data_IF_912812032274
#
_entry.id   IF_912812032274
#
_cell.length_a   1.000
_cell.length_b   1.000
_cell.length_c   1.000
_cell.angle_alpha   90.00
_cell.angle_beta   90.00
_cell.angle_gamma   90.00
#
_symmetry.space_group_name_H-M   'P 1'
#
loop_
_entity.id
_entity.type
_entity.pdbx_description
1 polymer ?
#
# COMPACT_ATOMS: atom_id res chain seq x y z
N UNK A 1 -20.60 14.04 -77.60
CA UNK A 1 -19.95 14.45 -78.48
C UNK A 1 -19.45 16.30 -78.14
N UNK A 2 -18.26 16.18 -77.57
CA UNK A 2 -17.57 17.42 -77.57
C UNK A 2 -16.39 17.52 -77.53
N UNK A 3 -15.47 18.55 -77.93
CA UNK A 3 -13.88 18.59 -78.44
C UNK A 3 -12.88 19.62 -77.62
N UNK A 4 -12.18 19.37 -77.48
CA UNK A 4 -10.68 20.50 -77.39
C UNK A 4 -9.78 19.89 -76.64
N UNK A 5 -8.60 20.01 -76.46
CA UNK A 5 -7.25 20.87 -77.24
C UNK A 5 -7.31 21.97 -76.23
N UNK A 6 -5.52 21.87 -75.49
CA UNK A 6 -4.42 21.70 -76.01
C UNK A 6 -3.60 22.58 -74.90
N UNK A 7 -2.33 22.72 -75.26
CA UNK A 7 -0.94 22.19 -75.71
C UNK A 7 0.31 22.65 -74.83
N UNK A 8 1.41 21.91 -74.80
CA UNK A 8 2.79 22.32 -74.91
C UNK A 8 3.26 22.69 -73.28
N UNK A 9 4.52 22.15 -72.52
CA UNK A 9 5.44 22.27 -73.59
C UNK A 9 6.96 21.57 -72.94
N UNK A 10 8.09 21.59 -73.56
CA UNK A 10 9.29 21.60 -72.99
C UNK A 10 9.99 21.65 -71.31
N UNK A 11 10.66 20.75 -70.97
CA UNK A 11 12.31 20.66 -71.03
C UNK A 11 12.88 19.88 -70.15
N UNK A 12 14.41 19.70 -71.01
CA UNK A 12 15.65 19.29 -70.61
C UNK A 12 15.81 19.58 -68.76
N UNK A 13 16.73 18.44 -67.80
CA UNK A 13 17.74 17.58 -68.40
C UNK A 13 18.24 17.05 -66.88
N UNK A 14 18.88 15.90 -67.42
CA UNK A 14 20.55 15.71 -66.64
C UNK A 14 20.66 15.53 -65.29
N UNK A 15 21.08 14.89 -64.58
CA UNK A 15 21.52 13.65 -65.06
C UNK A 15 22.69 13.64 -63.22
N UNK A 16 22.63 11.60 -63.10
CA UNK A 16 24.00 11.22 -62.21
C UNK A 16 22.78 11.11 -60.91
N UNK A 17 23.00 10.25 -59.66
CA UNK A 17 23.97 8.66 -59.89
C UNK A 17 23.66 7.58 -58.78
N UNK A 18 24.28 6.60 -59.21
CA UNK A 18 24.71 5.84 -58.06
C UNK A 18 23.35 5.18 -56.52
N UNK A 19 22.79 4.49 -56.95
CA UNK A 19 22.17 3.15 -55.90
C UNK A 19 23.10 3.93 -54.55
N UNK A 20 22.12 4.26 -53.55
CA UNK A 20 22.16 3.61 -52.40
C UNK A 20 21.19 2.70 -51.65
N UNK A 21 22.04 1.49 -50.96
CA UNK A 21 21.80 0.55 -50.37
C UNK A 21 21.20 1.09 -49.21
N UNK A 22 19.84 0.82 -48.70
CA UNK A 22 18.88 1.55 -47.64
C UNK A 22 19.06 -0.08 -46.81
N UNK A 23 20.18 -0.63 -46.27
CA UNK A 23 20.23 -1.45 -45.44
C UNK A 23 19.43 -1.36 -44.11
N UNK A 24 17.91 -1.78 -44.63
CA UNK A 24 17.09 -2.00 -43.50
C UNK A 24 17.66 -2.68 -41.55
N UNK A 25 18.37 -2.24 -41.05
CA UNK A 25 18.69 -2.06 -39.89
C UNK A 25 17.19 -2.69 -39.04
N UNK A 26 17.04 -3.91 -38.81
CA UNK A 26 16.41 -4.23 -38.42
C UNK A 26 16.44 -4.23 -36.79
N UNK A 27 16.59 -2.96 -35.91
CA UNK A 27 16.47 -2.95 -34.47
C UNK A 27 15.06 -3.78 -34.29
N UNK A 28 15.61 -4.25 -32.94
CA UNK A 28 14.80 -5.60 -31.96
C UNK A 28 13.37 -4.90 -32.05
N UNK A 29 12.62 -5.28 -32.08
CA UNK A 29 10.87 -4.35 -31.66
C UNK A 29 10.89 -4.32 -30.02
N UNK A 30 10.57 -2.66 -29.88
CA UNK A 30 11.44 -2.01 -28.90
C UNK A 30 9.99 -1.89 -27.77
N UNK A 31 10.06 -2.71 -26.90
CA UNK A 31 8.72 -3.38 -25.99
C UNK A 31 8.58 -1.77 -25.66
N UNK A 32 7.05 -1.52 -25.09
CA UNK A 32 6.90 -0.03 -24.79
C UNK A 32 7.42 -0.57 -23.06
N UNK A 33 7.90 0.89 -22.24
CA UNK A 33 7.95 0.57 -21.36
C UNK A 33 6.59 -0.03 -20.17
N UNK A 34 5.79 0.02 -20.64
CA UNK A 34 4.58 0.03 -19.73
C UNK A 34 4.56 -1.66 -19.27
N UNK A 35 4.67 -2.47 -20.81
CA UNK A 35 4.56 -3.57 -20.93
C UNK A 35 5.85 -4.36 -20.22
N UNK A 36 6.91 -3.72 -20.30
CA UNK A 36 8.01 -4.23 -19.35
C UNK A 36 7.85 -3.80 -17.80
N UNK A 37 6.79 -2.78 -17.39
CA UNK A 37 6.63 -2.93 -15.95
C UNK A 37 5.56 -3.74 -15.38
N UNK A 38 4.46 -3.92 -16.48
CA UNK A 38 3.98 -4.99 -15.81
C UNK A 38 4.28 -6.20 -15.70
N UNK A 39 5.25 -6.73 -16.56
CA UNK A 39 5.66 -7.51 -16.30
C UNK A 39 6.61 -7.81 -14.92
N UNK A 40 7.44 -6.97 -14.87
CA UNK A 40 8.21 -6.82 -13.77
C UNK A 40 7.00 -6.76 -12.49
N UNK A 41 6.32 -6.22 -12.43
CA UNK A 41 5.10 -6.17 -11.60
C UNK A 41 4.56 -8.16 -11.31
N UNK A 42 4.36 -8.55 -12.80
CA UNK A 42 3.56 -9.76 -12.83
C UNK A 42 4.81 -11.02 -11.93
N UNK A 43 6.00 -10.72 -12.10
CA UNK A 43 7.18 -11.52 -11.13
C UNK A 43 7.56 -11.46 -10.35
N UNK A 44 7.46 -9.89 -9.32
CA UNK A 44 7.39 -10.01 -8.21
C UNK A 44 5.96 -10.49 -7.45
N UNK A 45 4.76 -9.72 -7.72
CA UNK A 45 3.93 -11.16 -7.40
C UNK A 45 3.86 -12.46 -7.35
N UNK A 46 4.49 -13.11 -8.22
CA UNK A 46 4.62 -13.89 -8.37
C UNK A 46 5.86 -15.03 -7.15
N UNK A 47 6.87 -14.08 -7.29
CA UNK A 47 7.54 -14.24 -5.85
C UNK A 47 6.96 -14.07 -4.93
N UNK A 48 6.34 -13.01 -4.35
CA UNK A 48 6.09 -12.69 -2.72
C UNK A 48 5.26 -14.14 -2.74
N UNK A 49 3.63 -14.81 -4.01
CA UNK A 49 3.14 -15.70 -3.37
C UNK A 49 3.84 -17.18 -3.05
N UNK A 50 4.62 -17.16 -4.11
CA UNK A 50 5.74 -18.15 -3.43
C UNK A 50 6.50 -17.95 -2.17
N UNK A 51 6.75 -17.18 -1.89
CA UNK A 51 7.59 -16.90 -0.57
C UNK A 51 6.35 -16.95 0.47
N UNK A 52 5.13 -16.01 0.64
CA UNK A 52 3.97 -16.55 1.64
C UNK A 52 3.70 -18.03 1.43
N UNK A 53 3.70 -18.66 0.55
CA UNK A 53 3.75 -20.33 0.63
C UNK A 53 4.70 -21.02 1.09
N UNK A 54 5.88 -20.65 0.90
CA UNK A 54 6.89 -21.73 1.23
C UNK A 54 7.50 -21.31 1.88
N UNK A 55 7.82 -20.39 2.45
CA UNK A 55 8.37 -19.84 3.65
C UNK A 55 7.55 -19.42 4.65
N UNK A 56 7.65 -20.57 5.64
CA UNK A 56 6.68 -20.87 7.13
C UNK A 56 7.06 -19.87 7.89
N UNK A 57 8.59 -19.23 7.79
CA UNK A 57 8.30 -17.44 8.53
C UNK A 57 8.37 -16.20 8.39
N UNK A 58 7.49 -16.21 7.16
CA UNK A 58 7.11 -15.05 5.61
C UNK A 58 6.43 -14.57 7.02
N UNK A 59 6.41 -13.16 7.46
CA UNK A 59 5.89 -12.13 7.73
C UNK A 59 5.49 -11.18 7.82
N UNK A 60 4.53 -10.71 7.24
CA UNK A 60 4.21 -9.03 7.16
C UNK A 60 5.11 -8.15 8.02
N UNK A 61 6.04 -7.20 7.66
CA UNK A 61 6.94 -6.21 8.49
C UNK A 61 6.53 -5.05 8.85
N UNK A 62 6.42 -3.96 9.42
CA UNK A 62 6.35 -2.46 9.79
C UNK A 62 6.96 -1.79 8.34
N UNK A 63 6.56 -1.21 7.76
CA UNK A 63 7.51 -0.09 6.60
C UNK A 63 8.54 0.87 7.29
N UNK A 64 9.63 0.06 7.47
CA UNK A 64 11.07 0.44 7.87
C UNK A 64 11.17 1.94 6.81
N UNK A 65 11.70 2.60 7.05
CA UNK A 65 11.99 3.75 6.09
C UNK A 65 14.05 3.89 6.29
N UNK A 66 13.87 4.19 5.01
CA UNK A 66 15.75 4.19 4.93
C UNK A 66 16.44 5.14 5.71
N UNK A 67 17.23 5.10 7.21
CA UNK A 67 18.00 5.86 7.37
C UNK A 67 18.27 7.25 6.62
N UNK A 68 18.08 8.60 7.26
CA UNK A 68 18.70 9.73 6.62
C UNK A 68 17.87 9.81 5.52
N UNK A 69 16.36 9.10 4.50
CA UNK A 69 16.17 9.71 4.03
C UNK A 69 14.47 10.55 3.65
N UNK A 70 14.19 11.38 3.06
CA UNK A 70 13.91 12.72 3.17
C UNK A 70 12.30 12.22 3.67
N UNK A 71 11.82 11.43 2.97
CA UNK A 71 10.48 10.42 3.59
C UNK A 71 10.39 10.34 4.70
N UNK A 72 11.41 9.69 5.36
CA UNK A 72 11.66 9.65 6.66
C UNK A 72 11.92 10.95 7.54
N UNK A 73 12.59 11.73 7.03
CA UNK A 73 12.36 13.00 7.39
C UNK A 73 11.37 14.15 7.53
N UNK A 74 10.41 13.71 6.67
CA UNK A 74 9.37 14.81 6.35
C UNK A 74 8.23 13.91 7.89
N UNK A 75 8.44 12.77 7.43
CA UNK A 75 7.06 11.67 8.24
C UNK A 75 7.84 12.56 9.31
N UNK A 76 8.80 12.05 10.09
CA UNK A 76 9.24 12.12 11.69
C UNK A 76 8.68 14.15 12.19
N UNK A 77 9.19 14.98 11.12
CA UNK A 77 8.74 16.14 11.58
C UNK A 77 7.28 16.63 11.11
N UNK A 78 6.93 16.22 10.68
CA UNK A 78 4.95 16.17 10.29
C UNK A 78 4.45 15.31 11.74
N UNK A 79 5.10 14.43 11.99
CA UNK A 79 4.34 13.58 13.71
C UNK A 79 4.68 14.58 14.47
N UNK A 80 6.12 14.80 14.63
CA UNK A 80 6.57 16.16 15.74
C UNK A 80 5.57 17.70 15.66
N UNK A 81 5.27 17.76 14.50
CA UNK A 81 4.10 19.36 14.71
C UNK A 81 2.91 19.07 14.80
N UNK A 82 2.35 17.49 14.64
CA UNK A 82 0.86 17.04 15.14
C UNK A 82 1.47 16.97 16.35
N UNK A 83 2.28 16.57 17.52
CA UNK A 83 2.20 16.21 18.71
C UNK A 83 2.56 17.44 19.54
N UNK A 84 2.74 18.40 19.09
CA UNK A 84 3.22 19.98 19.43
C UNK A 84 2.44 20.43 19.52
N UNK A 85 1.58 20.35 18.22
CA UNK A 85 0.21 20.94 18.62
C UNK A 85 -0.83 20.72 19.46
N UNK A 86 -1.23 19.24 19.26
CA UNK A 86 -1.75 18.94 20.04
C UNK A 86 -1.49 19.41 21.71
N UNK A 87 -0.48 19.09 22.60
CA UNK A 87 0.31 19.71 23.56
C UNK A 87 -0.24 21.12 23.33
N UNK A 88 0.22 22.37 22.56
CA UNK A 88 -0.26 23.43 22.53
C UNK A 88 -1.71 23.53 23.16
N UNK A 89 -2.74 22.79 22.07
CA UNK A 89 -4.18 23.00 22.29
C UNK A 89 -4.70 22.69 23.67
N UNK A 90 -4.11 21.58 24.07
CA UNK A 90 -4.12 21.08 25.58
C UNK A 90 -4.18 22.02 26.63
N UNK A 91 -3.31 23.05 26.36
CA UNK A 91 -2.91 23.68 26.89
C UNK A 91 -3.32 25.22 27.18
N UNK A 92 -4.49 25.28 25.84
CA UNK A 92 -5.25 26.56 25.90
C UNK A 92 -6.28 27.42 26.52
N UNK A 93 -6.80 28.22 27.40
CA UNK A 93 -8.15 28.49 28.18
C UNK A 93 -9.04 29.15 27.06
N UNK A 94 -10.27 28.79 27.25
CA UNK A 94 -10.53 26.83 27.50
C UNK A 94 -9.70 25.83 26.50
N UNK A 95 -9.57 24.78 26.82
CA UNK A 95 -8.69 23.77 26.02
C UNK A 95 -9.52 23.37 25.06
N UNK A 96 -8.60 23.67 24.09
CA UNK A 96 -8.90 22.52 22.37
C UNK A 96 -8.83 21.11 22.61
N UNK A 97 -10.15 20.53 21.46
CA UNK A 97 -10.17 19.16 21.78
C UNK A 97 -10.19 18.50 20.31
N UNK A 98 -9.99 19.72 19.36
CA UNK A 98 -10.27 18.96 17.80
C UNK A 98 -9.52 17.58 17.68
N UNK A 99 -8.13 17.96 17.90
CA UNK A 99 -7.02 17.09 17.64
C UNK A 99 -6.88 15.79 18.57
N UNK A 100 -7.69 15.71 19.73
CA UNK A 100 -8.03 14.52 20.82
C UNK A 100 -9.26 14.03 19.80
N UNK A 101 -10.96 14.33 19.11
CA UNK A 101 -11.51 14.00 18.59
C UNK A 101 -10.97 13.10 17.36
N UNK A 102 -10.51 13.54 16.95
CA UNK A 102 -9.65 13.20 15.82
C UNK A 102 -9.30 11.38 15.61
N UNK A 103 -8.04 12.01 16.85
CA UNK A 103 -7.47 10.62 17.40
C UNK A 103 -8.24 9.42 17.88
N UNK A 104 -9.41 9.26 18.55
CA UNK A 104 -10.40 8.93 19.22
C UNK A 104 -11.23 8.35 18.28
N UNK A 105 -11.23 8.99 17.00
CA UNK A 105 -11.96 8.69 15.47
C UNK A 105 -11.10 7.46 15.12
N UNK A 106 -9.60 7.75 14.76
CA UNK A 106 -9.06 6.86 14.44
C UNK A 106 -8.61 5.27 15.17
N UNK A 107 -8.41 5.66 16.48
CA UNK A 107 -8.45 4.58 17.53
C UNK A 107 -10.19 3.73 17.52
N UNK A 108 -11.10 4.62 17.56
CA UNK A 108 -12.24 3.62 17.12
C UNK A 108 -12.15 3.04 16.02
N UNK A 109 -11.89 3.36 14.67
CA UNK A 109 -12.35 2.48 13.72
C UNK A 109 -11.12 1.66 13.51
N UNK A 110 -9.69 2.04 14.06
CA UNK A 110 -8.67 0.85 14.13
C UNK A 110 -9.31 -0.47 15.52
N UNK A 111 -9.41 -0.06 15.86
CA UNK A 111 -10.19 -1.23 17.40
C UNK A 111 -11.19 -1.76 16.70
N UNK A 112 -11.80 -1.36 16.18
CA UNK A 112 -13.16 -2.20 15.18
C UNK A 112 -13.22 -2.50 14.09
N UNK A 113 -11.50 -2.57 13.16
CA UNK A 113 -11.30 -3.35 12.26
C UNK A 113 -10.62 -4.33 12.40
N UNK A 114 -10.16 -4.74 13.85
CA UNK A 114 -9.81 -6.17 14.31
C UNK A 114 -10.86 -7.09 14.90
N UNK A 115 -12.27 -6.65 14.92
CA UNK A 115 -12.93 -7.00 15.06
C UNK A 115 -14.00 -8.32 13.90
N UNK A 116 -13.52 -9.54 14.09
CA UNK A 116 -14.37 -10.78 12.78
C UNK A 116 -15.52 -10.13 12.67
N UNK A 117 -16.34 -10.38 11.85
CA UNK A 117 -17.97 -10.48 11.28
C UNK A 117 -18.24 -11.01 12.01
N UNK A 118 -19.57 -10.86 13.44
CA UNK A 118 -20.45 -11.40 14.12
C UNK A 118 -20.16 -11.43 15.78
N UNK A 119 -18.89 -10.37 16.26
CA UNK A 119 -18.57 -10.33 17.23
C UNK A 119 -19.48 -8.69 17.59
N UNK A 120 -20.63 -8.83 17.22
CA UNK A 120 -21.88 -7.26 18.00
C UNK A 120 -21.74 -6.79 19.16
N UNK A 121 -21.61 -7.50 20.39
CA UNK A 121 -21.47 -7.11 21.70
C UNK A 121 -20.37 -6.29 21.60
N UNK A 122 -19.01 -7.00 21.52
CA UNK A 122 -17.65 -6.03 21.62
C UNK A 122 -18.07 -4.35 20.61
N UNK A 123 -18.35 -4.49 19.84
CA UNK A 123 -18.38 -4.02 18.40
C UNK A 123 -19.53 -2.73 18.69
N UNK A 124 -20.64 -2.70 19.38
CA UNK A 124 -21.46 -2.12 20.29
C UNK A 124 -21.08 -1.17 21.51
N UNK A 125 -20.49 -2.12 22.34
CA UNK A 125 -19.42 -1.63 23.63
C UNK A 125 -18.62 -0.52 23.01
N UNK A 126 -17.70 -1.01 21.86
CA UNK A 126 -16.40 0.10 21.37
C UNK A 126 -17.85 1.53 20.82
N UNK A 127 -18.57 1.15 20.04
CA UNK A 127 -19.38 2.08 19.37
C UNK A 127 -19.60 3.14 20.52
N UNK A 128 -20.51 2.35 21.57
CA UNK A 128 -21.49 3.35 22.52
C UNK A 128 -20.20 3.76 23.72
N UNK A 129 -19.31 4.18 24.03
CA UNK A 129 -18.38 4.16 24.75
C UNK A 129 -17.02 5.37 24.00
N UNK A 130 -17.10 5.33 22.40
CA UNK A 130 -16.14 6.14 21.96
C UNK A 130 -17.56 6.83 21.17
N UNK A 131 -18.51 7.40 21.58
CA UNK A 131 -19.61 8.26 20.92
C UNK A 131 -18.92 9.41 20.83
N UNK A 132 -18.27 9.71 19.39
CA UNK A 132 -17.71 11.05 19.06
C UNK A 132 -18.87 12.17 19.16
N UNK A 133 -19.76 12.36 18.88
CA UNK A 133 -20.79 13.14 19.04
C UNK A 133 -20.89 13.70 20.37
N UNK A 134 -21.20 12.19 21.18
CA UNK A 134 -21.54 12.73 22.92
C UNK A 134 -20.18 13.18 23.55
N UNK A 135 -18.76 12.35 23.31
CA UNK A 135 -17.84 13.35 23.37
C UNK A 135 -17.34 14.63 23.14
N UNK A 136 -17.80 14.67 21.57
CA UNK A 136 -17.50 16.02 21.32
C UNK A 136 -18.55 17.51 22.22
N UNK A 137 -19.86 17.06 22.68
CA UNK A 137 -20.55 17.63 23.15
C UNK A 137 -20.24 17.66 24.90
N UNK A 138 -19.33 16.79 25.59
CA UNK A 138 -18.67 16.76 26.74
C UNK A 138 -17.56 17.83 26.70
N UNK A 139 -16.78 17.70 25.59
CA UNK A 139 -15.90 18.61 25.17
C UNK A 139 -16.45 19.93 25.38
N UNK A 140 -17.22 20.51 24.67
CA UNK A 140 -17.76 21.79 24.53
C UNK A 140 -18.55 22.31 25.93
N UNK A 141 -18.77 21.41 26.84
CA UNK A 141 -18.90 21.54 28.01
C UNK A 141 -18.24 21.41 29.08
N UNK A 142 -16.82 21.08 29.28
CA UNK A 142 -15.70 21.29 30.07
C UNK A 142 -15.67 19.79 30.75
N UNK A 143 -16.60 18.90 30.10
CA UNK A 143 -17.01 17.50 31.07
C UNK A 143 -16.69 15.86 30.83
N UNK A 144 -15.66 16.47 29.65
CA UNK A 144 -14.68 15.66 29.11
C UNK A 144 -13.87 14.66 30.17
N UNK A 145 -13.61 13.44 30.28
CA UNK A 145 -12.86 12.34 31.08
C UNK A 145 -12.02 11.98 30.25
N UNK A 146 -10.64 12.49 29.57
CA UNK A 146 -9.67 11.91 28.73
C UNK A 146 -9.24 10.91 29.25
N UNK A 147 -8.65 10.84 30.53
CA UNK A 147 -8.09 9.58 31.21
C UNK A 147 -9.25 8.78 31.23
N UNK A 148 -10.57 8.78 31.09
CA UNK A 148 -11.52 7.58 31.12
C UNK A 148 -10.88 6.61 30.45
N UNK A 149 -11.57 7.56 28.95
CA UNK A 149 -11.32 7.10 27.78
C UNK A 149 -10.09 6.51 27.28
N UNK A 150 -8.80 7.32 27.49
CA UNK A 150 -7.85 6.62 27.49
C UNK A 150 -7.13 4.63 28.29
N UNK A 151 -7.76 5.16 29.57
CA UNK A 151 -8.18 3.63 29.92
C UNK A 151 -9.25 2.85 29.78
N UNK A 152 -10.30 2.87 29.08
CA UNK A 152 -11.27 2.17 28.29
C UNK A 152 -10.13 1.59 27.11
N UNK A 153 -9.84 2.47 26.00
CA UNK A 153 -9.09 2.23 24.99
C UNK A 153 -7.71 1.46 25.33
N UNK A 154 -6.81 1.79 26.12
CA UNK A 154 -6.07 0.69 26.42
C UNK A 154 -6.81 -0.72 27.11
N UNK A 155 -7.83 -0.80 28.21
CA UNK A 155 -8.12 -2.56 28.71
C UNK A 155 -8.71 -3.23 27.19
N UNK A 156 -9.56 -2.18 26.09
CA UNK A 156 -9.60 -3.04 24.99
C UNK A 156 -8.67 -3.53 23.82
N UNK A 157 -7.48 -2.82 24.04
CA UNK A 157 -6.66 -2.85 23.16
C UNK A 157 -6.07 -4.42 23.66
N UNK A 158 -6.05 -4.73 25.10
CA UNK A 158 -5.08 -5.78 26.06
C UNK A 158 -6.50 -6.92 25.94
N UNK A 159 -7.55 -6.39 25.16
CA UNK A 159 -8.81 -7.35 25.26
C UNK A 159 -8.46 -8.26 23.65
N UNK A 160 -7.71 -6.98 23.01
CA UNK A 160 -7.82 -7.75 21.23
C UNK A 160 -6.66 -8.27 21.01
N UNK A 161 -4.96 -7.82 21.87
CA UNK A 161 -4.17 -8.09 21.33
C UNK A 161 -3.69 -9.81 21.07
N UNK A 162 -2.61 -9.73 20.49
CA UNK A 162 -1.72 -11.00 20.92
C UNK A 162 -1.03 -11.20 22.09
N UNK A 163 -0.95 -12.74 22.30
CA UNK A 163 0.00 -12.14 23.90
C UNK A 163 1.03 -11.81 23.85
N UNK A 164 1.78 -11.96 22.85
CA UNK A 164 2.93 -10.92 22.70
C UNK A 164 2.87 -9.86 22.83
N UNK A 165 1.76 -9.16 23.21
CA UNK A 165 1.44 -7.42 23.64
C UNK A 165 1.77 -6.97 24.41
N UNK A 166 0.78 -8.11 25.70
CA UNK A 166 0.29 -7.91 26.84
C UNK A 166 1.42 -6.84 27.54
N UNK A 167 3.17 -7.26 27.55
CA UNK A 167 3.67 -6.30 28.05
C UNK A 167 4.11 -5.04 27.19
N UNK A 168 3.39 -4.72 26.00
CA UNK A 168 3.14 -3.44 25.37
C UNK A 168 2.04 -2.87 25.79
N UNK A 169 0.93 -3.17 25.80
CA UNK A 169 -0.44 -2.75 26.59
C UNK A 169 -0.46 -2.12 27.87
N UNK A 170 0.32 -3.13 28.58
CA UNK A 170 0.63 -3.11 30.10
C UNK A 170 1.05 -1.75 30.41
N UNK A 171 2.69 -1.84 29.68
CA UNK A 171 3.10 -0.12 30.12
C UNK A 171 2.52 1.01 29.28
N UNK A 172 1.52 1.04 28.71
CA UNK A 172 0.90 2.20 28.73
C UNK A 172 0.27 2.25 29.58
N UNK A 173 -0.33 1.52 30.97
CA UNK A 173 -0.68 1.91 31.79
C UNK A 173 -0.51 2.75 33.14
N UNK A 174 0.89 2.56 32.82
CA UNK A 174 2.20 3.45 33.96
C UNK A 174 2.67 5.21 33.25
N UNK A 175 2.01 5.15 31.52
CA UNK A 175 2.00 6.58 31.46
C UNK A 175 0.60 7.22 31.96
N UNK A 176 1.32 8.43 32.91
CA UNK A 176 0.69 9.73 33.54
C UNK A 176 0.03 10.82 32.48
N UNK A 177 0.77 11.04 31.39
CA UNK A 177 0.70 12.37 30.65
C UNK A 177 -0.20 11.89 29.55
N UNK A 178 -1.60 12.39 29.07
CA UNK A 178 -2.12 12.47 27.90
C UNK A 178 -1.43 12.53 26.48
N UNK A 179 -0.68 13.52 26.10
CA UNK A 179 -0.13 13.16 24.89
C UNK A 179 0.89 11.99 24.51
N UNK A 180 1.75 11.81 25.49
CA UNK A 180 2.51 10.68 25.43
C UNK A 180 1.79 9.70 25.44
N UNK A 181 0.79 9.33 26.37
CA UNK A 181 -0.08 8.06 26.20
C UNK A 181 -0.91 8.06 24.97
N UNK A 182 -1.55 9.00 24.16
CA UNK A 182 -2.23 8.50 23.20
C UNK A 182 -0.96 8.50 22.22
N UNK A 183 0.33 8.88 21.79
CA UNK A 183 1.13 8.62 21.32
C UNK A 183 1.81 7.14 21.31
N UNK A 184 1.63 6.94 23.01
CA UNK A 184 2.31 5.11 22.60
C UNK A 184 0.67 4.19 22.48
N UNK A 185 -0.34 4.42 22.61
CA UNK A 185 -1.49 3.91 22.24
C UNK A 185 -1.47 3.70 20.73
N UNK A 186 -1.33 4.61 20.00
CA UNK A 186 -0.86 4.58 18.42
C UNK A 186 0.29 3.77 17.77
N UNK A 187 1.58 4.10 18.63
CA UNK A 187 2.63 2.61 18.50
C UNK A 187 2.28 1.40 18.73
N UNK A 188 1.69 1.29 19.68
CA UNK A 188 1.23 -0.24 19.78
C UNK A 188 0.19 -0.41 19.06
N UNK A 189 -0.66 0.00 18.35
CA UNK A 189 -2.03 0.01 17.94
C UNK A 189 -1.48 -0.19 16.15
N UNK A 190 -0.89 0.58 15.57
CA UNK A 190 0.48 0.02 14.48
C UNK A 190 0.60 -1.33 14.52
N UNK A 191 1.50 -1.46 15.74
CA UNK A 191 1.99 -2.94 15.73
C UNK A 191 0.86 -4.42 16.06
N UNK A 192 0.01 -3.86 16.76
CA UNK A 192 -1.09 -4.83 16.59
C UNK A 192 -2.03 -4.64 15.07
N UNK A 193 -1.88 -3.98 14.43
CA UNK A 193 -2.09 -4.35 12.70
C UNK A 193 -1.11 -5.41 12.30
N UNK A 194 -0.41 -5.01 12.18
CA UNK A 194 1.10 -5.85 11.84
C UNK A 194 0.91 -7.30 12.30
N UNK A 195 0.38 -7.37 13.68
CA UNK A 195 0.10 -8.90 14.11
C UNK A 195 -1.39 -9.56 13.83
N UNK A 196 -2.13 -8.63 13.31
CA UNK A 196 -3.59 -8.94 12.80
C UNK A 196 -3.33 -9.79 11.64
N UNK A 197 -2.10 -8.62 10.57
CA UNK A 197 -2.23 -8.87 9.19
C UNK A 197 -1.40 -10.29 9.19
N UNK A 198 -0.77 -10.39 9.96
CA UNK A 198 0.58 -11.99 10.13
C UNK A 198 -0.72 -13.21 10.89
N UNK A 199 -1.61 -12.71 11.79
CA UNK A 199 -2.38 -14.06 11.96
C UNK A 199 -3.35 -13.89 10.60
N UNK A 200 -4.04 -13.18 10.08
CA UNK A 200 -4.77 -13.05 8.90
C UNK A 200 -4.10 -14.41 7.55
N UNK A 201 -2.60 -13.75 7.48
CA UNK A 201 -2.20 -14.26 6.79
C UNK A 201 -1.67 -15.77 6.80
N UNK A 202 -1.52 -16.29 8.13
CA UNK A 202 -0.91 -17.37 8.55
C UNK A 202 -2.46 -18.30 8.52
N UNK A 203 -3.65 -18.01 8.92
CA UNK A 203 -4.89 -18.68 8.61
C UNK A 203 -5.53 -18.86 7.06
N UNK A 204 -5.04 -18.11 5.73
CA UNK A 204 -4.96 -18.33 5.05
C UNK A 204 -4.46 -19.10 4.35
N UNK A 205 -2.87 -19.03 4.84
CA UNK A 205 -1.76 -19.67 4.32
C UNK A 205 -2.41 -21.54 3.94
N UNK A 206 -2.99 -22.10 4.33
CA UNK A 206 -3.06 -23.29 4.26
C UNK A 206 -3.73 -23.54 3.07
N UNK A 207 -5.19 -22.90 2.83
CA UNK A 207 -5.92 -22.17 1.14
C UNK A 207 -4.71 -21.76 0.07
N UNK A 208 -3.47 -20.89 0.31
CA UNK A 208 -2.97 -20.46 -0.65
C UNK A 208 -1.49 -21.71 -0.96
N UNK A 209 -1.65 -22.58 -0.08
CA UNK A 209 -0.77 -24.35 -0.12
C UNK A 209 -1.42 -24.64 -1.38
N UNK A 210 -2.86 -25.19 -1.15
CA UNK A 210 -3.23 -25.83 -2.27
C UNK A 210 -4.01 -25.39 -3.19
N UNK A 211 -3.60 -24.41 -3.63
CA UNK A 211 -4.11 -23.71 -5.06
C UNK A 211 -2.49 -22.84 -5.95
N UNK A 212 -1.51 -23.03 -5.07
CA UNK A 212 -0.38 -22.60 -5.54
C UNK A 212 0.38 -22.81 -6.85
N UNK A 213 0.09 -23.98 -6.53
CA UNK A 213 0.70 -25.02 -8.34
C UNK A 213 0.03 -24.40 -9.00
N UNK A 214 -1.34 -24.26 -9.02
CA UNK A 214 -1.76 -23.87 -10.38
C UNK A 214 -1.83 -22.38 -10.39
N UNK A 215 -1.51 -21.50 -9.78
CA UNK A 215 -1.56 -20.54 -9.56
C UNK A 215 0.08 -19.93 -10.23
N UNK A 216 0.81 -20.38 -9.74
CA UNK A 216 2.38 -20.08 -10.25
C UNK A 216 2.68 -21.10 -11.78
N UNK A 217 1.85 -21.61 -12.53
CA UNK A 217 1.71 -22.33 -13.56
C UNK A 217 0.95 -21.83 -14.37
N UNK A 218 0.09 -20.94 -14.36
CA UNK A 218 -0.91 -20.01 -15.08
C UNK A 218 -0.07 -18.94 -15.09
N UNK A 219 0.45 -18.00 -13.98
CA UNK A 219 1.27 -16.92 -14.27
C UNK A 219 2.31 -16.78 -15.05
N UNK A 220 3.00 -18.17 -14.61
CA UNK A 220 4.46 -18.32 -15.63
C UNK A 220 4.20 -18.68 -17.31
N UNK A 221 2.95 -19.37 -17.30
CA UNK A 221 2.50 -19.58 -18.37
C UNK A 221 2.36 -17.75 -19.20
N UNK A 222 1.67 -17.24 -18.57
CA UNK A 222 1.04 -15.88 -18.95
C UNK A 222 2.04 -14.42 -18.82
N UNK A 223 3.45 -15.30 -18.27
CA UNK A 223 4.35 -14.46 -18.66
C UNK A 223 5.37 -15.03 -19.80
N UNK A 224 5.63 -16.09 -20.22
CA UNK A 224 5.96 -17.16 -21.11
C UNK A 224 5.50 -16.09 -22.59
N UNK A 225 4.32 -16.31 -22.62
CA UNK A 225 2.88 -15.64 -23.20
C UNK A 225 3.20 -14.48 -24.25
N UNK A 226 3.63 -13.62 -22.72
CA UNK A 226 3.99 -12.05 -23.44
C UNK A 226 5.23 -11.84 -23.27
N UNK A 227 6.61 -12.90 -23.65
CA UNK A 227 7.59 -12.55 -24.05
C UNK A 227 8.18 -12.59 -25.59
N UNK A 228 8.28 -11.50 -25.85
CA UNK A 228 8.89 -11.66 -27.59
C UNK A 228 9.66 -12.98 -27.46
N UNK A 229 8.94 -14.40 -28.20
CA UNK A 229 9.86 -15.43 -27.77
C UNK A 229 11.16 -15.84 -28.70
N UNK A 230 12.25 -15.41 -28.16
CA UNK A 230 13.52 -15.70 -28.89
C UNK A 230 13.64 -16.79 -30.04
N UNK A 231 13.08 -18.04 -29.56
CA UNK A 231 12.24 -18.98 -30.94
C UNK A 231 12.00 -18.63 -31.87
N UNK A 232 11.08 -17.68 -31.51
CA UNK A 232 10.40 -17.07 -32.93
C UNK A 232 11.51 -16.15 -33.53
N UNK A 233 12.35 -15.46 -33.23
CA UNK A 233 13.67 -14.73 -33.83
C UNK A 233 14.40 -15.84 -34.46
N UNK A 234 14.75 -16.89 -33.85
CA UNK A 234 15.44 -17.42 -34.40
C UNK A 234 14.76 -18.76 -35.86
N UNK A 235 14.00 -19.05 -35.60
CA UNK A 235 12.91 -19.57 -36.70
C UNK A 235 12.89 -18.33 -37.85
N UNK A 236 12.85 -17.20 -37.41
CA UNK A 236 12.49 -16.32 -38.92
C UNK A 236 13.94 -15.77 -39.30
N UNK A 237 15.55 -15.84 -38.56
CA UNK A 237 17.11 -16.00 -38.97
C UNK A 237 16.46 -17.62 -39.53
N UNK A 238 16.60 -18.97 -39.55
CA UNK A 238 16.36 -19.92 -40.18
C UNK A 238 15.90 -19.49 -41.45
N UNK A 239 14.53 -19.11 -41.60
CA UNK A 239 13.64 -19.36 -42.57
C UNK A 239 13.99 -18.19 -43.77
N UNK A 240 14.75 -17.30 -43.58
CA UNK A 240 15.59 -16.03 -44.04
C UNK A 240 16.98 -16.53 -44.83
N UNK A 241 17.47 -17.70 -44.50
CA UNK A 241 18.88 -18.01 -44.99
C UNK A 241 18.58 -19.20 -45.76
N UNK A 242 17.77 -19.62 -46.79
CA UNK A 242 17.15 -20.89 -47.19
C UNK A 242 16.92 -19.97 -48.77
#
# INVERSE_FOLDING_TARGET
SSSSSSSSSSSSSSSSSSSSSSSSSSHPPRVPVEELMEAAEGVTNMVLAHEIVVNQDFQVRPRELPEGSLERHVRDVLQKTFWDLLEAQLLEEPPSYEQVLQLLDEIKETLLSFLPPGRSRLRSHIEEVLDLPLIRQQAQNGALDIGGLSRFVVDMMGSLCAPCRDPDVQRLKDVSDIVPLLKSIFCVLDLMKVDMANFALSSVRPLLVQQSVEYERNKFQAFLDKQPSEIGLYELKLKNNL
#
